data_IF_095774135214
#
_entry.id   IF_095774135214
#
_cell.length_a   1.000
_cell.length_b   1.000
_cell.length_c   1.000
_cell.angle_alpha   90.00
_cell.angle_beta   90.00
_cell.angle_gamma   90.00
#
_symmetry.space_group_name_H-M   'P 1'
#
loop_
_entity.id
_entity.type
_entity.pdbx_description
1 polymer ?
#
# COMPACT_ATOMS: atom_id res chain seq x y z
N UNK A 1 -3.21 13.81 -16.92
CA UNK A 1 -2.43 13.72 -15.96
C UNK A 1 -1.17 14.14 -15.82
N UNK A 2 -0.84 15.23 -15.45
CA UNK A 2 0.47 15.94 -15.62
C UNK A 2 1.44 15.39 -15.20
N UNK A 3 3.13 16.09 -15.28
CA UNK A 3 4.17 15.40 -14.49
C UNK A 3 4.04 15.09 -12.94
N UNK A 4 3.84 15.68 -12.20
CA UNK A 4 3.47 15.42 -10.56
C UNK A 4 2.52 14.30 -10.64
N UNK A 5 1.56 13.98 -11.19
CA UNK A 5 0.76 12.90 -11.55
C UNK A 5 1.60 11.96 -11.60
N UNK A 6 2.38 11.64 -12.76
CA UNK A 6 2.88 10.69 -13.40
C UNK A 6 3.90 10.11 -12.09
N UNK A 7 4.70 11.40 -11.79
CA UNK A 7 5.98 10.84 -10.21
C UNK A 7 4.85 10.45 -9.44
N UNK A 8 3.83 10.91 -8.70
CA UNK A 8 3.18 10.19 -7.99
C UNK A 8 2.76 9.11 -7.85
N UNK A 9 2.45 8.60 -9.40
CA UNK A 9 1.96 7.31 -9.72
C UNK A 9 3.09 6.48 -9.62
N UNK A 10 4.27 6.66 -9.95
CA UNK A 10 5.62 5.46 -10.21
C UNK A 10 5.88 5.38 -8.54
N UNK A 11 5.74 6.48 -7.55
CA UNK A 11 5.93 6.34 -6.54
C UNK A 11 5.44 4.97 -5.90
N UNK A 12 4.06 5.44 -6.09
CA UNK A 12 2.76 4.81 -5.46
C UNK A 12 3.10 3.42 -5.79
N UNK A 13 3.25 3.04 -7.23
CA UNK A 13 3.79 1.51 -7.76
C UNK A 13 5.26 1.03 -7.30
N UNK A 14 6.04 1.68 -7.49
CA UNK A 14 7.20 1.70 -6.06
C UNK A 14 7.28 1.13 -4.46
N UNK A 15 6.54 2.00 -4.24
CA UNK A 15 5.61 1.09 -2.77
C UNK A 15 4.96 0.17 -2.81
N UNK A 16 4.22 -0.19 -3.64
CA UNK A 16 3.19 -1.40 -3.65
C UNK A 16 3.82 -2.93 -4.04
N UNK A 17 5.10 -2.72 -4.44
CA UNK A 17 5.65 -3.74 -5.22
C UNK A 17 6.64 -4.00 -3.67
N UNK A 18 7.16 -3.23 -2.82
CA UNK A 18 7.59 -3.81 -1.35
C UNK A 18 6.72 -4.46 -0.57
N UNK A 19 5.22 -4.49 -1.13
CA UNK A 19 4.39 -4.87 0.02
C UNK A 19 4.72 -6.61 -0.36
N UNK A 20 4.36 -7.32 0.79
CA UNK A 20 4.61 -9.21 0.12
C UNK A 20 2.99 -9.58 0.26
N UNK A 21 2.43 -9.49 -1.16
CA UNK A 21 1.27 -9.89 -1.00
C UNK A 21 1.17 -11.69 -0.80
N UNK A 22 0.08 -12.21 -0.13
CA UNK A 22 0.28 -13.77 0.31
C UNK A 22 -0.70 -14.25 -1.30
N UNK A 23 0.41 -15.11 -1.66
CA UNK A 23 0.42 -15.60 -3.04
C UNK A 23 -1.10 -16.33 -2.57
N UNK A 24 -2.30 -16.48 -3.30
CA UNK A 24 -3.41 -17.24 -2.78
C UNK A 24 -3.14 -18.80 -3.31
N UNK A 25 -1.93 -19.50 -3.79
CA UNK A 25 -1.14 -20.13 -4.17
C UNK A 25 -0.39 -21.08 -3.52
N UNK A 26 0.57 -20.30 -2.43
CA UNK A 26 1.75 -20.61 -2.14
C UNK A 26 1.45 -20.82 -0.46
N UNK A 27 0.87 -22.25 0.04
CA UNK A 27 1.08 -22.26 1.03
C UNK A 27 2.50 -22.70 1.66
N UNK A 28 3.17 -22.12 2.05
CA UNK A 28 4.49 -22.01 2.90
C UNK A 28 3.75 -22.33 4.60
N UNK A 29 4.23 -23.41 5.11
CA UNK A 29 3.13 -23.90 6.50
C UNK A 29 3.70 -23.49 7.77
N UNK A 30 4.18 -21.73 7.46
CA UNK A 30 4.09 -20.93 8.51
C UNK A 30 3.90 -19.53 8.85
N UNK A 31 3.00 -19.32 7.71
CA UNK A 31 2.29 -17.60 8.33
C UNK A 31 1.69 -18.34 9.45
N UNK A 32 2.11 -17.28 10.65
CA UNK A 32 1.67 -17.75 12.25
C UNK A 32 0.04 -17.07 11.89
N UNK A 33 -0.71 -18.06 12.68
CA UNK A 33 -2.31 -16.86 12.91
C UNK A 33 -2.54 -15.45 13.12
N UNK A 34 -1.12 -15.22 14.39
CA UNK A 34 -0.96 -13.93 14.66
C UNK A 34 -0.92 -12.78 13.40
N UNK A 35 -0.24 -13.23 12.53
CA UNK A 35 0.97 -12.92 11.56
C UNK A 35 -0.32 -12.48 10.64
N UNK A 36 -1.01 -13.49 10.17
CA UNK A 36 -2.16 -13.78 8.79
C UNK A 36 -3.38 -12.64 9.04
N UNK A 37 -3.32 -12.19 11.14
CA UNK A 37 -4.38 -11.33 11.54
C UNK A 37 -4.01 -10.14 10.97
N UNK A 38 -2.50 -9.71 11.41
CA UNK A 38 -1.61 -8.65 11.45
C UNK A 38 -1.97 -7.93 10.12
N UNK A 39 -1.54 -8.36 9.54
CA UNK A 39 -1.81 -8.21 7.59
C UNK A 39 -3.13 -8.40 6.85
N UNK A 40 -4.26 -9.13 7.64
CA UNK A 40 -5.34 -8.66 7.22
C UNK A 40 -6.03 -7.05 7.91
N UNK A 41 -5.80 -6.52 8.76
CA UNK A 41 -5.52 -5.23 9.64
C UNK A 41 -5.06 -4.48 8.68
N UNK A 42 -3.87 -4.47 8.56
CA UNK A 42 -2.89 -3.54 7.63
C UNK A 42 -3.94 -3.22 6.21
N UNK A 43 -4.23 -4.14 5.34
CA UNK A 43 -5.22 -4.50 4.05
C UNK A 43 -6.01 -3.85 3.91
N UNK A 44 -6.67 -3.89 5.73
CA UNK A 44 -8.38 -3.13 5.42
C UNK A 44 -8.10 -1.56 5.56
N UNK A 45 -6.76 -1.06 6.66
CA UNK A 45 -6.65 0.30 5.85
C UNK A 45 -5.84 0.56 4.76
N UNK A 46 -4.56 -0.26 4.26
CA UNK A 46 -4.19 -0.09 3.28
C UNK A 46 -4.71 0.00 2.00
N UNK A 47 -5.80 -0.36 1.33
CA UNK A 47 -6.99 -0.83 0.39
C UNK A 47 -7.62 0.34 0.11
N UNK A 48 -8.15 0.38 1.14
CA UNK A 48 -8.95 1.79 1.21
C UNK A 48 -7.93 3.66 0.37
N UNK A 49 -7.05 4.01 1.01
CA UNK A 49 -5.60 4.84 1.02
C UNK A 49 -5.65 4.34 -0.07
N UNK A 50 -4.86 3.43 -0.95
CA UNK A 50 -4.69 2.99 -2.41
C UNK A 50 -5.48 3.29 -3.23
N UNK A 51 -6.65 3.27 -2.69
CA UNK A 51 -7.90 3.39 -3.63
C UNK A 51 -7.92 5.09 -4.29
N UNK A 52 -8.04 5.67 -2.95
CA UNK A 52 -8.14 7.23 -2.23
C UNK A 52 -7.25 8.08 -3.50
N UNK A 53 -6.00 7.58 -3.03
CA UNK A 53 -4.48 7.65 -4.10
C UNK A 53 -4.92 7.64 -5.57
N UNK A 54 -4.97 6.40 -5.98
CA UNK A 54 -4.88 6.21 -7.50
C UNK A 54 -6.60 6.77 -8.01
N UNK A 55 -7.42 7.24 -7.53
CA UNK A 55 -8.69 7.95 -8.11
C UNK A 55 -8.58 9.53 -8.11
N UNK A 56 -7.48 9.45 -6.89
CA UNK A 56 -7.08 11.78 -6.91
C UNK A 56 -6.19 11.91 -8.36
N UNK A 57 -4.90 10.65 -8.14
CA UNK A 57 -4.46 10.80 -9.28
C UNK A 57 -4.55 10.56 -10.72
N UNK A 58 -6.01 10.25 -10.98
CA UNK A 58 -6.37 9.83 -11.97
C UNK A 58 -7.95 10.85 -12.44
N UNK A 59 -7.97 11.42 -11.25
CA UNK A 59 -8.81 12.90 -11.14
C UNK A 59 -8.23 14.21 -11.58
N UNK A 60 -8.70 14.94 -11.99
CA UNK A 60 -7.56 16.38 -12.22
C UNK A 60 -8.57 17.25 -11.05
N UNK A 61 -9.90 17.10 -10.88
CA UNK A 61 -10.47 17.55 -10.03
C UNK A 61 -10.67 17.24 -8.64
N UNK A 62 -9.60 16.45 -8.28
CA UNK A 62 -9.65 16.49 -6.78
C UNK A 62 -7.82 16.61 -5.94
N UNK A 63 -8.23 17.09 -4.65
CA UNK A 63 -7.05 17.24 -4.19
C UNK A 63 -6.08 16.29 -4.55
N UNK A 64 -4.80 16.86 -4.41
CA UNK A 64 -3.61 16.35 -4.90
C UNK A 64 -3.93 14.89 -3.08
N UNK A 65 -3.04 13.68 -3.48
CA UNK A 65 -3.11 12.83 -2.57
C UNK A 65 -1.75 12.59 -2.16
N UNK A 66 -1.40 13.75 -1.64
CA UNK A 66 -0.07 13.45 -1.31
C UNK A 66 0.17 13.11 0.64
N UNK A 67 -0.62 13.59 1.33
CA UNK A 67 -1.05 13.04 2.79
C UNK A 67 -1.52 11.01 2.72
N UNK A 68 -2.03 11.18 1.88
CA UNK A 68 -2.67 9.72 1.53
C UNK A 68 -1.31 8.84 1.28
N UNK A 69 -0.90 9.29 0.31
CA UNK A 69 0.61 8.63 -0.18
C UNK A 69 1.95 8.29 1.06
N UNK A 70 2.00 9.39 1.76
CA UNK A 70 2.81 9.81 2.76
C UNK A 70 2.44 8.93 4.00
N UNK A 71 1.42 8.82 4.28
CA UNK A 71 0.29 7.13 5.13
C UNK A 71 0.65 6.25 4.72
N UNK A 72 0.94 6.09 3.23
CA UNK A 72 0.83 4.61 2.63
C UNK A 72 2.78 3.96 2.77
N UNK A 73 3.24 5.41 2.43
CA UNK A 73 5.04 5.03 2.60
C UNK A 73 5.06 4.57 4.24
N UNK A 74 4.52 5.34 5.39
CA UNK A 74 4.65 5.24 6.98
C UNK A 74 4.28 3.68 6.75
N UNK A 75 2.95 3.24 6.49
CA UNK A 75 2.56 2.14 6.69
C UNK A 75 3.33 1.03 6.60
N UNK A 76 3.81 0.97 5.31
CA UNK A 76 5.32 0.06 4.50
C UNK A 76 6.47 -0.07 5.03
N UNK A 77 6.82 1.03 5.79
CA UNK A 77 8.02 1.32 6.34
C UNK A 77 7.97 0.90 7.87
N UNK A 78 7.12 0.71 8.45
CA UNK A 78 6.45 0.34 9.69
C UNK A 78 6.87 -1.47 9.90
N UNK A 79 5.90 -1.31 8.39
CA UNK A 79 6.00 -3.23 8.37
C UNK A 79 7.17 -3.40 8.02
N UNK A 80 8.50 -2.80 7.32
CA UNK A 80 9.83 -3.68 7.10
C UNK A 80 10.63 -3.96 8.08
N UNK A 81 10.35 -2.88 9.31
CA UNK A 81 10.76 -3.00 10.75
C UNK A 81 10.42 -4.05 11.48
N UNK A 82 8.74 -4.11 11.85
CA UNK A 82 8.21 -4.96 12.95
C UNK A 82 7.88 -6.42 12.05
N UNK A 83 8.60 -6.53 10.61
CA UNK A 83 7.79 -7.77 9.90
C UNK A 83 6.27 -7.58 9.58
N UNK A 84 6.31 -8.36 8.20
CA UNK A 84 5.13 -8.59 7.60
C UNK A 84 4.25 -9.89 8.39
N UNK A 85 5.03 -10.14 9.12
CA UNK A 85 4.41 -11.80 10.15
C UNK A 85 2.96 -11.98 9.93
#
# INVERSE_FOLDING_TARGET
>A
MNQQDRDRMARLYALIDRVPFPHAGSGGPTASLRGMVTYQEDMRVFMPMLKTVVLAIARPDMEAPDQELAEIEHLIRRREVSGWS
#
